data_IF_940960447583
#
_entry.id   IF_940960447583
#
_cell.length_a   1.000
_cell.length_b   1.000
_cell.length_c   1.000
_cell.angle_alpha   90.00
_cell.angle_beta   90.00
_cell.angle_gamma   90.00
#
_symmetry.space_group_name_H-M   'P 1'
#
loop_
_entity.id
_entity.type
_entity.pdbx_description
1 polymer ?
#
# COMPACT_ATOMS: atom_id res chain seq x y z
N UNK A 1 7.96 12.87 -10.90
CA UNK A 1 7.93 12.81 -12.11
C UNK A 1 7.18 13.62 -12.70
N UNK A 2 7.04 14.90 -13.42
CA UNK A 2 6.48 16.37 -14.33
C UNK A 2 7.74 17.54 -14.40
N UNK A 3 7.03 18.44 -15.71
CA UNK A 3 7.79 19.62 -15.97
C UNK A 3 7.03 20.48 -15.80
N UNK A 4 7.35 21.83 -15.25
CA UNK A 4 6.36 22.95 -15.52
C UNK A 4 6.00 23.37 -16.70
N UNK A 5 4.80 23.83 -17.31
CA UNK A 5 4.44 24.56 -18.34
C UNK A 5 5.20 26.09 -18.20
N UNK A 6 5.26 26.29 -19.62
CA UNK A 6 6.10 27.57 -19.99
C UNK A 6 4.87 29.04 -19.74
N UNK A 7 3.81 28.35 -20.47
CA UNK A 7 2.23 29.01 -20.36
C UNK A 7 1.32 28.08 -20.22
N UNK A 8 0.11 28.23 -19.01
CA UNK A 8 -0.51 27.41 -18.52
C UNK A 8 -1.39 26.82 -19.52
N UNK A 9 -2.15 25.60 -19.68
CA UNK A 9 -3.64 25.47 -20.51
C UNK A 9 -4.61 25.65 -19.02
N UNK A 10 -5.20 26.46 -19.43
CA UNK A 10 -6.07 26.60 -18.28
C UNK A 10 -5.80 26.20 -16.99
N UNK A 11 -6.46 25.40 -16.24
CA UNK A 11 -5.94 24.86 -14.76
C UNK A 11 -4.34 23.78 -14.55
N UNK A 12 -4.38 23.63 -16.04
CA UNK A 12 -2.74 22.33 -15.75
C UNK A 12 -1.82 23.43 -16.05
N UNK A 13 -0.81 23.13 -15.49
CA UNK A 13 0.26 23.57 -15.17
C UNK A 13 1.63 22.86 -15.46
N UNK A 14 1.46 21.46 -14.98
CA UNK A 14 2.68 20.10 -15.80
C UNK A 14 2.28 19.73 -16.67
N UNK A 15 3.21 18.83 -17.00
CA UNK A 15 3.70 17.72 -18.32
C UNK A 15 4.28 16.80 -17.75
N UNK A 16 4.10 15.48 -19.11
CA UNK A 16 5.40 14.62 -18.94
C UNK A 16 6.36 15.67 -20.34
N UNK A 17 7.42 14.94 -19.85
CA UNK A 17 8.07 15.38 -21.45
C UNK A 17 8.56 14.21 -22.36
N UNK A 18 8.87 14.27 -23.37
CA UNK A 18 9.16 12.93 -24.04
C UNK A 18 10.28 12.31 -23.56
N UNK A 19 11.23 12.65 -22.47
CA UNK A 19 12.27 12.04 -22.13
C UNK A 19 11.56 11.18 -20.77
N UNK A 20 11.18 12.12 -19.71
CA UNK A 20 10.25 11.10 -19.43
C UNK A 20 9.11 10.26 -19.34
N UNK A 21 8.47 10.69 -20.60
CA UNK A 21 7.62 9.78 -21.20
C UNK A 21 8.07 8.02 -21.96
N UNK A 22 9.26 8.25 -22.34
CA UNK A 22 10.24 7.60 -22.97
C UNK A 22 10.61 6.30 -21.77
N UNK A 23 11.34 7.32 -20.74
CA UNK A 23 11.58 6.38 -19.33
C UNK A 23 10.58 5.79 -18.64
N UNK A 24 9.33 6.19 -18.24
CA UNK A 24 8.15 5.04 -17.72
C UNK A 24 7.77 4.39 -18.86
N UNK A 25 7.63 4.46 -20.36
CA UNK A 25 7.39 2.92 -21.12
C UNK A 25 8.63 2.27 -20.82
N UNK A 26 9.57 2.65 -21.00
CA UNK A 26 11.01 1.25 -20.97
C UNK A 26 11.10 0.77 -19.63
N UNK A 27 10.73 1.75 -18.84
CA UNK A 27 10.92 0.90 -17.32
C UNK A 27 9.67 -0.05 -17.33
N UNK A 28 8.22 0.37 -17.38
CA UNK A 28 7.34 -0.83 -17.23
C UNK A 28 7.79 -1.76 -18.51
N UNK A 29 8.34 -1.57 -19.52
CA UNK A 29 8.10 -2.71 -20.35
C UNK A 29 9.73 -3.51 -20.00
N UNK A 30 10.37 -2.94 -19.24
CA UNK A 30 11.64 -3.49 -18.89
C UNK A 30 10.86 -4.85 -17.94
N UNK A 31 10.06 -4.36 -16.64
CA UNK A 31 9.43 -5.32 -15.78
C UNK A 31 10.59 -5.51 -14.76
N UNK A 32 11.42 -5.04 -14.24
CA UNK A 32 13.19 -4.96 -13.83
C UNK A 32 12.73 -4.91 -11.97
N UNK A 33 13.21 -5.69 -10.88
CA UNK A 33 13.19 -5.90 -9.95
C UNK A 33 13.72 -4.54 -9.07
N UNK A 34 12.91 -3.59 -8.39
CA UNK A 34 13.51 -2.02 -7.82
C UNK A 34 14.07 -1.03 -8.85
N UNK A 35 13.37 -1.08 -9.97
CA UNK A 35 13.51 -0.09 -10.96
C UNK A 35 13.43 1.44 -9.91
N UNK A 36 13.91 1.91 -10.47
CA UNK A 36 13.50 3.77 -9.63
C UNK A 36 13.86 4.83 -11.48
N UNK A 37 12.67 5.81 -11.07
CA UNK A 37 12.72 7.04 -12.04
C UNK A 37 14.48 7.66 -12.35
N UNK A 38 15.26 7.97 -13.21
CA UNK A 38 16.14 9.05 -13.18
C UNK A 38 15.32 9.87 -13.52
N UNK A 39 14.56 10.23 -14.33
CA UNK A 39 14.13 11.99 -14.43
C UNK A 39 13.15 12.25 -13.49
N UNK A 40 13.03 11.93 -12.11
CA UNK A 40 12.05 12.24 -11.15
C UNK A 40 12.36 13.68 -11.12
N UNK A 41 11.64 14.78 -11.03
CA UNK A 41 11.07 15.97 -10.71
C UNK A 41 11.56 15.84 -9.26
N UNK A 42 12.68 16.74 -8.85
CA UNK A 42 12.71 17.29 -7.44
C UNK A 42 12.12 18.53 -7.32
N UNK A 43 12.10 19.57 -6.51
CA UNK A 43 11.65 20.92 -6.36
C UNK A 43 12.53 21.56 -5.60
N UNK A 44 13.43 21.94 -6.52
CA UNK A 44 14.75 22.77 -5.89
C UNK A 44 14.31 24.13 -5.55
N UNK A 45 12.81 24.83 -5.61
CA UNK A 45 13.11 26.48 -5.49
C UNK A 45 11.18 26.35 -4.59
N UNK A 46 11.05 27.16 -3.13
CA UNK A 46 10.42 27.27 -3.17
C UNK A 46 10.03 28.56 -2.80
N UNK A 47 9.08 29.56 -3.54
CA UNK A 47 9.25 30.93 -3.52
C UNK A 47 10.26 31.81 -3.25
N UNK A 48 11.41 31.46 -4.56
CA UNK A 48 12.92 31.89 -4.93
C UNK A 48 14.09 31.40 -3.90
N UNK A 49 13.71 30.78 -2.52
CA UNK A 49 14.26 30.18 -1.74
C UNK A 49 14.75 28.72 -2.21
N UNK A 50 16.42 28.03 -2.51
CA UNK A 50 17.07 27.38 -2.76
C UNK A 50 16.28 26.29 -1.34
N UNK A 51 15.77 24.95 -2.31
CA UNK A 51 15.95 24.41 -0.74
C UNK A 51 17.21 23.42 -0.54
N UNK A 52 17.75 23.51 0.17
CA UNK A 52 19.21 21.77 0.29
C UNK A 52 18.25 20.65 -0.56
N UNK A 53 18.79 20.33 -1.03
CA UNK A 53 18.15 18.96 -1.66
C UNK A 53 19.11 18.46 -0.94
N UNK A 54 18.25 17.64 -0.04
CA UNK A 54 18.17 16.84 0.90
C UNK A 54 18.29 15.43 -0.34
N UNK A 55 19.25 14.32 0.16
CA UNK A 55 19.25 13.36 -0.67
C UNK A 55 18.45 12.26 -0.34
N UNK A 56 16.99 12.29 -1.25
CA UNK A 56 15.98 11.24 -1.00
C UNK A 56 16.42 10.19 -2.05
N UNK A 57 16.54 9.22 -1.38
CA UNK A 57 16.67 7.71 -1.97
C UNK A 57 15.83 7.42 -2.94
N UNK A 58 16.35 6.79 -4.47
CA UNK A 58 15.36 6.77 -5.04
C UNK A 58 14.16 6.13 -5.09
N UNK A 59 13.17 6.95 -5.45
CA UNK A 59 11.66 6.06 -5.76
C UNK A 59 11.65 4.88 -6.48
N UNK A 60 11.35 3.03 -5.62
CA UNK A 60 11.33 2.01 -6.14
C UNK A 60 9.79 2.12 -7.12
N UNK A 61 9.83 2.18 -8.15
CA UNK A 61 8.44 2.04 -9.03
C UNK A 61 8.01 0.66 -9.87
N UNK A 62 9.11 -0.10 -10.07
CA UNK A 62 9.00 -1.30 -10.26
C UNK A 62 9.31 -2.81 -9.24
N UNK A 63 8.32 -3.93 -9.20
CA UNK A 63 8.30 -4.84 -8.15
C UNK A 63 8.15 -6.26 -8.84
N UNK A 64 8.40 -7.24 -8.83
CA UNK A 64 8.26 -8.53 -9.33
C UNK A 64 7.54 -9.53 -8.35
N UNK A 65 6.79 -9.90 -8.21
CA UNK A 65 6.12 -10.51 -7.02
C UNK A 65 6.03 -11.76 -7.99
N UNK A 66 5.62 -13.03 -6.85
CA UNK A 66 5.29 -14.35 -7.62
C UNK A 66 3.65 -13.99 -7.57
N UNK A 67 3.08 -14.72 -8.77
CA UNK A 67 1.92 -14.51 -8.67
C UNK A 67 0.45 -14.87 -7.56
N UNK A 68 1.27 -15.75 -6.83
CA UNK A 68 0.71 -16.08 -5.56
C UNK A 68 0.81 -15.79 -3.69
N UNK A 69 1.58 -14.54 -4.29
CA UNK A 69 2.36 -13.44 -3.24
C UNK A 69 0.90 -12.19 -2.55
N UNK A 70 0.11 -12.49 -3.52
CA UNK A 70 -0.80 -11.53 -3.41
C UNK A 70 -2.45 -12.29 -3.22
N UNK A 71 -1.97 -13.60 -3.65
CA UNK A 71 -3.30 -15.03 -3.80
C UNK A 71 -3.63 -14.80 -1.77
N UNK A 72 -4.84 -14.97 -1.65
CA UNK A 72 -5.08 -15.58 -0.79
C UNK A 72 -6.69 -16.56 -0.52
N UNK A 73 -6.28 -17.42 0.13
CA UNK A 73 -7.81 -18.55 0.07
C UNK A 73 -8.45 -17.74 1.15
N UNK A 74 -10.13 -17.26 1.17
CA UNK A 74 -10.84 -17.11 2.33
C UNK A 74 -11.69 -18.26 2.07
N UNK A 75 -11.23 -18.85 3.57
CA UNK A 75 -12.26 -19.63 4.10
C UNK A 75 -12.99 -19.73 4.79
N UNK A 76 -14.10 -20.53 4.96
CA UNK A 76 -15.10 -20.71 5.82
C UNK A 76 -14.90 -21.40 6.93
N UNK A 77 -14.45 -21.39 8.39
CA UNK A 77 -14.40 -21.36 9.69
C UNK A 77 -15.60 -21.43 10.23
N UNK A 78 -16.51 -22.92 10.57
CA UNK A 78 -16.99 -23.16 11.55
C UNK A 78 -17.29 -23.96 12.88
N UNK A 79 -17.64 -23.96 14.10
CA UNK A 79 -17.82 -24.03 14.86
C UNK A 79 -19.64 -24.59 15.86
N UNK A 80 -19.36 -25.54 16.07
CA UNK A 80 -20.33 -25.97 16.91
C UNK A 80 -21.37 -25.56 17.98
N UNK A 81 -22.86 -25.72 17.53
CA UNK A 81 -24.40 -25.18 17.80
C UNK A 81 -23.64 -25.12 19.59
N UNK A 82 -23.95 -23.96 20.25
CA UNK A 82 -24.09 -23.61 21.32
C UNK A 82 -25.02 -24.90 22.18
N UNK A 83 -24.57 -25.29 23.53
CA UNK A 83 -25.12 -26.25 24.12
C UNK A 83 -27.06 -25.88 24.00
N UNK A 84 -27.64 -26.48 23.95
CA UNK A 84 -29.16 -26.12 23.55
C UNK A 84 -29.87 -25.97 22.13
N UNK A 85 -28.93 -25.18 21.71
CA UNK A 85 -29.19 -24.76 20.12
C UNK A 85 -28.92 -26.37 18.87
N UNK A 86 -30.09 -26.10 18.14
CA UNK A 86 -29.54 -27.05 16.99
C UNK A 86 -29.56 -26.10 15.97
N UNK A 87 -28.10 -26.64 15.31
CA UNK A 87 -27.74 -26.20 14.08
C UNK A 87 -28.65 -26.82 12.82
N UNK A 88 -28.85 -26.08 11.90
CA UNK A 88 -29.58 -26.86 10.72
C UNK A 88 -28.90 -27.02 9.33
N UNK A 89 -27.79 -27.63 9.29
CA UNK A 89 -27.00 -28.26 8.36
C UNK A 89 -27.53 -28.54 7.07
N UNK A 90 -26.67 -28.04 5.87
CA UNK A 90 -26.99 -28.39 4.39
C UNK A 90 -26.82 -30.10 4.41
N UNK A 91 -27.50 -30.70 3.92
CA UNK A 91 -27.16 -32.16 3.78
C UNK A 91 -25.37 -32.85 3.43
N UNK A 92 -24.93 -33.38 4.13
CA UNK A 92 -23.77 -34.07 4.39
C UNK A 92 -22.70 -32.95 4.97
N UNK A 93 -22.94 -31.78 5.75
CA UNK A 93 -22.60 -30.63 6.42
C UNK A 93 -22.61 -31.60 8.11
N UNK A 94 -21.71 -30.73 9.04
CA UNK A 94 -21.52 -30.56 10.24
C UNK A 94 -22.91 -29.40 10.76
N UNK A 95 -23.44 -29.76 11.87
CA UNK A 95 -24.38 -28.69 12.61
C UNK A 95 -23.12 -27.94 13.21
N UNK A 96 -23.67 -26.62 12.41
CA UNK A 96 -22.92 -25.67 13.01
C UNK A 96 -24.00 -24.22 13.44
N UNK A 97 -23.17 -23.07 14.17
CA UNK A 97 -24.32 -22.23 14.67
C UNK A 97 -23.71 -20.94 13.77
N UNK A 98 -24.39 -20.49 13.09
CA UNK A 98 -23.97 -19.40 12.43
C UNK A 98 -23.37 -18.04 12.44
N UNK A 99 -23.60 -17.77 13.98
CA UNK A 99 -23.18 -16.61 14.69
C UNK A 99 -22.41 -16.65 14.86
N UNK A 100 -21.15 -17.98 15.32
CA UNK A 100 -20.19 -18.24 15.58
C UNK A 100 -19.07 -18.40 14.44
N UNK A 101 -19.82 -18.70 13.35
CA UNK A 101 -19.26 -18.78 11.73
C UNK A 101 -18.10 -17.77 11.63
N UNK A 102 -17.26 -17.68 10.80
CA UNK A 102 -16.04 -17.10 11.02
C UNK A 102 -15.94 -16.88 9.49
N UNK A 103 -14.83 -16.13 8.88
CA UNK A 103 -13.67 -16.35 7.80
C UNK A 103 -12.74 -15.94 7.82
N UNK A 104 -10.92 -16.74 7.41
CA UNK A 104 -10.16 -16.79 7.58
C UNK A 104 -9.47 -16.24 5.88
N UNK A 105 -8.43 -15.54 6.38
CA UNK A 105 -7.72 -15.23 5.07
C UNK A 105 -6.51 -15.65 4.91
N UNK A 106 -6.39 -16.94 4.44
CA UNK A 106 -5.08 -17.38 4.35
C UNK A 106 -4.40 -17.34 3.25
N UNK A 107 -3.18 -16.78 3.18
CA UNK A 107 -2.13 -16.58 1.98
C UNK A 107 -2.29 -17.84 1.24
N UNK A 108 -2.00 -18.06 -0.24
CA UNK A 108 -1.62 -18.85 -0.98
C UNK A 108 -0.55 -20.21 -0.95
N UNK A 109 0.50 -18.90 -0.50
CA UNK A 109 2.05 -19.72 0.14
C UNK A 109 1.99 -20.39 1.65
N UNK A 110 0.72 -20.80 1.97
CA UNK A 110 0.76 -21.55 3.14
C UNK A 110 -0.67 -22.67 2.92
N UNK A 111 -0.54 -23.67 3.55
CA UNK A 111 -1.42 -24.25 3.31
C UNK A 111 -2.92 -24.30 4.62
N UNK A 112 -3.82 -24.07 4.74
CA UNK A 112 -4.96 -24.24 5.14
C UNK A 112 -4.65 -24.68 6.35
N UNK A 113 -4.69 -26.25 6.77
CA UNK A 113 -4.50 -26.92 8.16
C UNK A 113 -3.37 -26.19 9.32
N UNK A 114 -1.97 -25.89 7.87
CA UNK A 114 -1.29 -25.28 8.57
C UNK A 114 -1.16 -23.89 9.84
N UNK A 115 -1.94 -23.44 8.76
CA UNK A 115 -2.89 -21.48 9.42
C UNK A 115 -3.63 -21.85 10.51
N UNK A 116 -4.34 -22.96 10.57
CA UNK A 116 -5.04 -23.08 11.38
C UNK A 116 -4.88 -23.82 12.75
N UNK A 117 -4.03 -24.98 12.65
CA UNK A 117 -3.04 -25.17 13.69
C UNK A 117 -2.53 -23.43 14.63
N UNK A 118 -1.88 -23.03 13.82
CA UNK A 118 -1.00 -22.00 14.41
C UNK A 118 -1.92 -20.43 14.54
N UNK A 119 -3.13 -20.57 14.00
CA UNK A 119 -3.61 -18.78 14.20
C UNK A 119 -5.19 -19.17 14.92
N UNK A 120 -5.61 -20.78 14.78
CA UNK A 120 -7.11 -20.53 14.96
C UNK A 120 -7.37 -21.41 16.16
N UNK A 121 -7.09 -22.51 16.05
CA UNK A 121 -7.28 -23.66 16.87
C UNK A 121 -6.22 -23.14 18.25
N UNK A 122 -5.83 -22.71 18.47
CA UNK A 122 -4.87 -22.13 19.62
C UNK A 122 -6.05 -21.01 20.62
N UNK A 123 -7.08 -20.72 19.54
CA UNK A 123 -7.78 -19.69 20.39
C UNK A 123 -8.73 -20.52 20.62
N UNK A 124 -9.72 -21.18 19.00
CA UNK A 124 -11.13 -21.76 19.23
C UNK A 124 -10.83 -23.31 19.10
N UNK A 125 -10.58 -24.44 19.62
CA UNK A 125 -10.53 -25.88 19.24
C UNK A 125 -11.23 -26.58 19.03
N UNK A 126 -12.38 -25.75 19.03
CA UNK A 126 -13.84 -26.86 18.64
C UNK A 126 -13.93 -26.24 17.36
N UNK A 127 -13.32 -25.15 16.43
CA UNK A 127 -13.43 -24.63 15.35
C UNK A 127 -13.76 -25.64 14.15
N UNK A 128 -13.34 -26.08 13.04
CA UNK A 128 -13.26 -26.73 11.72
C UNK A 128 -13.45 -25.80 10.29
N UNK A 129 -12.44 -26.03 9.48
CA UNK A 129 -13.16 -25.65 7.97
C UNK A 129 -14.58 -26.34 7.41
N UNK A 130 -15.03 -25.03 6.54
CA UNK A 130 -16.06 -25.43 5.90
C UNK A 130 -15.64 -26.37 4.57
N UNK A 131 -15.86 -27.11 4.29
CA UNK A 131 -15.08 -27.60 3.28
C UNK A 131 -16.27 -28.05 1.46
N UNK A 132 -17.41 -28.06 2.38
CA UNK A 132 -18.29 -27.70 1.07
C UNK A 132 -18.26 -26.41 0.26
N UNK A 133 -17.61 -25.24 0.80
CA UNK A 133 -17.19 -24.22 -0.62
C UNK A 133 -15.95 -24.29 -0.72
N UNK A 134 -16.24 -24.07 -2.10
CA UNK A 134 -14.78 -24.33 -3.26
C UNK A 134 -14.83 -23.14 -3.91
N UNK A 135 -13.83 -23.17 -4.80
CA UNK A 135 -13.10 -22.37 -5.26
C UNK A 135 -13.58 -22.76 -7.10
N UNK A 136 -14.49 -22.06 -7.97
CA UNK A 136 -14.98 -22.47 -8.91
C UNK A 136 -13.60 -22.55 -9.95
N UNK A 137 -12.90 -22.64 -9.97
CA UNK A 137 -11.63 -22.50 -11.04
C UNK A 137 -10.59 -23.87 -10.78
N UNK A 138 -10.35 -24.04 -9.39
CA UNK A 138 -9.33 -25.20 -9.28
C UNK A 138 -10.62 -25.99 -8.40
N UNK A 139 -11.58 -26.12 -8.14
CA UNK A 139 -12.21 -26.85 -6.99
C UNK A 139 -11.85 -27.21 -5.66
N UNK A 140 -10.83 -26.75 -5.47
CA UNK A 140 -10.34 -26.57 -3.70
C UNK A 140 -11.15 -25.48 -2.83
N UNK A 141 -10.69 -25.88 -1.24
CA UNK A 141 -11.91 -25.73 -0.50
C UNK A 141 -11.65 -24.37 -0.13
N UNK A 142 -12.42 -23.34 0.26
CA UNK A 142 -12.62 -21.99 -0.02
C UNK A 142 -12.43 -21.14 -1.27
N UNK A 143 -12.19 -19.75 -1.35
CA UNK A 143 -12.44 -19.27 -2.44
C UNK A 143 -11.19 -18.52 -2.57
N UNK A 144 -10.32 -18.44 -3.69
CA UNK A 144 -9.36 -17.75 -4.11
C UNK A 144 -9.77 -15.94 -4.22
N UNK A 145 -9.23 -15.49 -3.58
CA UNK A 145 -8.93 -13.61 -3.84
C UNK A 145 -7.28 -13.48 -3.65
N UNK A 146 -7.20 -11.84 -4.65
CA UNK A 146 -5.90 -11.38 -4.84
C UNK A 146 -5.95 -9.93 -4.39
N UNK A 147 -5.16 -9.72 -3.34
CA UNK A 147 -4.95 -8.31 -3.09
C UNK A 147 -3.72 -7.72 -3.10
N UNK A 148 -3.88 -6.61 -3.69
CA UNK A 148 -2.49 -5.37 -3.75
C UNK A 148 -2.29 -4.05 -2.79
N UNK A 149 -2.05 -4.36 -1.70
CA UNK A 149 -1.99 -2.97 -0.75
C UNK A 149 -0.58 -2.03 -1.37
N UNK A 150 -0.90 -1.31 -2.18
CA UNK A 150 0.06 -0.39 -2.46
C UNK A 150 0.61 0.55 -1.94
N UNK A 151 0.07 0.78 -1.09
CA UNK A 151 0.96 1.64 0.19
C UNK A 151 1.98 0.56 0.78
N UNK A 152 1.41 -0.63 1.18
CA UNK A 152 2.75 -1.49 1.42
C UNK A 152 4.33 -1.44 0.94
N UNK A 153 3.80 -1.61 -0.19
CA UNK A 153 4.28 -2.26 -1.24
C UNK A 153 5.61 -0.56 -1.91
N UNK A 154 4.87 0.80 -1.95
CA UNK A 154 5.45 1.57 -2.64
C UNK A 154 5.40 3.07 -1.45
N UNK A 155 4.82 2.71 -0.75
CA UNK A 155 5.04 3.83 0.26
C UNK A 155 6.38 4.43 0.63
N UNK A 156 6.89 5.14 0.59
CA UNK A 156 8.22 5.64 1.19
C UNK A 156 7.74 6.49 1.97
N UNK A 157 8.35 6.31 3.00
CA UNK A 157 8.00 7.17 4.20
C UNK A 157 8.84 8.71 3.97
N UNK A 158 8.52 9.67 4.16
CA UNK A 158 9.58 10.74 4.34
C UNK A 158 9.51 11.73 5.40
N UNK A 159 10.75 11.19 5.89
CA UNK A 159 10.39 12.20 7.43
C UNK A 159 10.37 13.30 7.94
N UNK A 160 9.44 13.99 8.38
CA UNK A 160 9.68 15.57 8.48
C UNK A 160 11.06 16.40 8.73
N UNK A 161 11.24 17.62 8.07
CA UNK A 161 12.99 18.26 8.22
C UNK A 161 13.40 18.61 9.93
N UNK A 162 14.20 18.79 10.14
CA UNK A 162 14.45 18.70 11.47
C UNK A 162 14.19 20.07 12.44
N UNK A 163 13.48 20.37 13.48
CA UNK A 163 13.27 21.44 14.33
C UNK A 163 14.77 22.44 13.57
N UNK A 164 15.65 22.10 14.23
CA UNK A 164 16.56 23.38 13.91
C UNK A 164 16.80 23.85 12.66
N UNK A 165 16.63 23.19 11.67
CA UNK A 165 16.46 23.80 10.11
C UNK A 165 15.60 24.78 9.88
N UNK A 166 14.34 24.20 11.02
CA UNK A 166 13.08 24.97 10.65
C UNK A 166 13.41 26.21 11.43
N UNK A 167 13.81 26.17 12.47
CA UNK A 167 14.26 27.46 13.48
C UNK A 167 15.24 28.78 12.78
N UNK A 168 16.30 27.96 11.88
CA UNK A 168 17.06 28.54 11.12
C UNK A 168 16.37 29.27 9.61
N UNK A 169 15.82 28.62 9.02
CA UNK A 169 14.87 29.60 8.33
C UNK A 169 14.06 30.08 8.76
N UNK A 170 13.18 29.80 9.87
CA UNK A 170 12.32 31.20 10.71
C UNK A 170 13.07 32.61 10.97
N UNK A 171 14.43 32.77 11.25
CA UNK A 171 15.37 33.80 11.86
C UNK A 171 15.41 33.97 10.65
N UNK A 172 16.29 33.16 9.59
CA UNK A 172 16.51 34.12 8.17
C UNK A 172 15.25 35.07 7.71
N UNK A 173 14.30 34.57 7.91
CA UNK A 173 13.08 35.43 7.23
C UNK A 173 12.60 36.57 8.22
N UNK A 174 12.77 36.20 9.45
CA UNK A 174 12.70 37.61 9.97
C UNK A 174 13.64 38.78 10.21
N UNK A 175 14.79 38.32 9.67
CA UNK A 175 15.77 39.07 9.45
C UNK A 175 15.24 39.97 7.96
N UNK A 176 14.73 39.33 6.99
CA UNK A 176 14.78 39.61 5.73
C UNK A 176 13.34 40.49 5.70
N UNK A 177 12.71 40.33 6.90
CA UNK A 177 11.18 41.18 7.15
C UNK A 177 11.67 42.18 7.34
N UNK A 178 12.73 42.21 8.42
CA UNK A 178 13.30 43.61 9.14
C UNK A 178 14.34 44.46 8.49
N UNK A 179 14.90 43.86 7.28
CA UNK A 179 15.38 44.94 6.55
C UNK A 179 14.42 45.92 5.28
N UNK A 180 13.18 44.61 5.23
CA UNK A 180 12.12 45.41 4.09
C UNK A 180 11.55 46.08 4.64
N UNK A 181 11.32 45.99 5.92
CA UNK A 181 10.46 47.27 6.74
C UNK A 181 11.65 48.14 7.19
N UNK A 182 13.01 48.31 7.42
CA UNK A 182 13.28 49.05 7.23
C UNK A 182 13.49 50.08 5.76
N UNK A 183 13.57 49.55 4.66
CA UNK A 183 13.73 50.40 3.69
C UNK A 183 12.22 51.20 3.05
N UNK A 184 11.35 50.69 3.44
CA UNK A 184 9.46 51.54 3.66
C UNK A 184 9.27 52.56 4.42
N UNK A 185 9.93 53.14 5.47
CA UNK A 185 9.68 53.56 6.76
C UNK A 185 10.91 54.66 6.76
N UNK A 186 12.05 54.65 5.88
CA UNK A 186 12.88 55.78 5.38
C UNK A 186 12.60 56.41 4.27
#
# INVERSE_FOLDING_TARGET
MYAKMKKSLGSKRAYLTEAQIAEIVQVYGAGEEGAAFTQEYRETKTNGVTKPAEPEAPRIVSKVFPNAFFGYRKVTVDRPPRPGSEGKPKKGEKPYDKDLRDTETIPLTESIDAYMQREVLPHVPDAWVNTTIRDEKDGEVGKVGYEINFNRYFYVYKPPRPPHVIAEEIREMEKRFLELMKGVVG
#
